data_IF_403415309388
#
_entry.id   IF_403415309388
#
_cell.length_a   1.000
_cell.length_b   1.000
_cell.length_c   1.000
_cell.angle_alpha   90.00
_cell.angle_beta   90.00
_cell.angle_gamma   90.00
#
_symmetry.space_group_name_H-M   'P 1'
#
loop_
_entity.id
_entity.type
_entity.pdbx_description
1 polymer ?
#
# COMPACT_ATOMS: atom_id res chain seq x y z
N UNK A 1 -13.98 -25.59 41.65
CA UNK A 1 -13.28 -24.91 40.47
C UNK A 1 -14.24 -23.70 39.90
N UNK A 2 -13.76 -22.52 39.37
CA UNK A 2 -14.47 -21.84 39.46
C UNK A 2 -14.47 -21.20 37.49
N UNK A 3 -15.43 -21.05 36.95
CA UNK A 3 -15.06 -20.56 35.73
C UNK A 3 -14.29 -19.35 35.43
N UNK A 4 -13.60 -19.56 34.82
CA UNK A 4 -12.89 -18.36 33.91
C UNK A 4 -13.56 -17.55 33.49
N UNK A 5 -13.50 -15.91 33.65
CA UNK A 5 -14.21 -15.03 32.69
C UNK A 5 -13.71 -14.88 31.29
N UNK A 6 -14.99 -14.63 30.91
CA UNK A 6 -14.97 -14.13 29.32
C UNK A 6 -14.16 -13.22 29.12
N UNK A 7 -13.24 -13.32 27.75
CA UNK A 7 -12.28 -12.22 27.00
C UNK A 7 -13.25 -11.81 26.44
N UNK A 8 -13.28 -10.38 27.07
CA UNK A 8 -13.66 -9.65 26.30
C UNK A 8 -14.04 -9.29 24.70
N UNK A 9 -15.26 -9.11 24.46
CA UNK A 9 -15.26 -8.98 22.93
C UNK A 9 -14.52 -7.52 22.43
N UNK A 10 -13.76 -7.71 20.92
CA UNK A 10 -13.32 -6.99 20.12
C UNK A 10 -13.67 -7.80 18.70
N UNK A 11 -14.72 -6.81 18.50
CA UNK A 11 -15.34 -6.54 17.03
C UNK A 11 -14.22 -6.15 16.00
N UNK A 12 -13.65 -6.87 15.08
CA UNK A 12 -12.83 -6.04 13.56
C UNK A 12 -13.94 -5.83 13.13
N UNK A 13 -14.03 -4.41 12.29
CA UNK A 13 -14.66 -3.99 11.38
C UNK A 13 -14.72 -4.92 10.45
N UNK A 14 -15.53 -5.51 9.43
CA UNK A 14 -15.59 -6.39 8.45
C UNK A 14 -14.98 -5.92 7.69
N UNK A 15 -13.23 -6.07 7.09
CA UNK A 15 -12.92 -6.04 6.00
C UNK A 15 -13.05 -6.15 4.75
N UNK A 16 -14.26 -6.97 4.77
CA UNK A 16 -14.80 -7.14 3.07
C UNK A 16 -15.93 -5.40 3.07
N UNK A 17 -16.21 -5.14 4.26
CA UNK A 17 -17.32 -4.19 4.25
C UNK A 17 -16.69 -3.03 3.44
N UNK A 18 -15.33 -2.42 4.06
CA UNK A 18 -14.58 -1.19 4.08
C UNK A 18 -14.03 -0.85 2.44
N UNK A 19 -12.95 -2.29 1.66
CA UNK A 19 -12.62 -2.79 0.96
C UNK A 19 -13.97 -2.25 -0.63
N UNK A 20 -15.06 -2.80 0.20
CA UNK A 20 -15.88 -2.26 -1.05
C UNK A 20 -16.63 -0.31 -1.45
N UNK A 21 -15.93 0.02 -0.69
CA UNK A 21 -15.93 1.35 -1.03
C UNK A 21 -15.02 2.06 -1.37
N UNK A 22 -13.92 1.53 -1.39
CA UNK A 22 -12.91 1.84 -2.47
C UNK A 22 -12.60 2.05 -3.69
N UNK A 23 -12.60 3.18 -4.20
CA UNK A 23 -12.48 3.25 -6.16
C UNK A 23 -11.92 2.07 -6.43
N UNK A 24 -12.41 1.18 -7.51
CA UNK A 24 -11.51 0.56 -8.44
C UNK A 24 -11.98 0.07 -9.98
N UNK A 25 -11.82 1.25 -10.63
CA UNK A 25 -12.81 1.26 -11.59
C UNK A 25 -10.85 1.65 -13.03
N UNK A 26 -11.39 1.33 -14.26
CA UNK A 26 -10.09 1.94 -15.02
C UNK A 26 -11.04 1.97 -16.86
N UNK A 27 -10.36 2.86 -17.42
CA UNK A 27 -11.09 3.25 -18.76
C UNK A 27 -10.26 1.81 -19.81
N UNK A 28 -10.26 1.08 -19.51
CA UNK A 28 -8.74 0.12 -20.43
C UNK A 28 -7.51 0.61 -20.43
N UNK A 29 -6.81 1.84 -20.49
CA UNK A 29 -5.75 2.30 -20.51
C UNK A 29 -5.32 2.68 -18.84
N UNK A 30 -6.08 2.85 -18.38
CA UNK A 30 -5.70 3.80 -16.75
C UNK A 30 -6.37 3.28 -15.76
N UNK A 31 -5.88 3.34 -14.38
CA UNK A 31 -6.82 2.97 -13.65
C UNK A 31 -7.50 4.49 -12.85
N UNK A 32 -8.78 4.41 -12.89
CA UNK A 32 -8.84 6.05 -12.38
C UNK A 32 -8.48 6.39 -10.80
N UNK A 33 -8.41 5.68 -10.38
CA UNK A 33 -8.12 6.67 -8.77
C UNK A 33 -6.88 7.05 -8.86
N UNK A 34 -5.82 5.94 -9.30
CA UNK A 34 -4.32 6.11 -8.92
C UNK A 34 -3.77 6.50 -10.46
N UNK A 35 -3.84 6.62 -11.32
CA UNK A 35 -3.20 6.42 -12.70
C UNK A 35 -2.57 5.65 -13.06
N UNK A 36 -2.33 4.40 -12.30
CA UNK A 36 -1.37 3.16 -12.87
C UNK A 36 -2.80 2.91 -14.01
N UNK A 37 -1.52 2.24 -15.28
CA UNK A 37 -1.96 1.51 -16.36
C UNK A 37 -2.94 0.64 -15.90
N UNK A 38 -3.88 0.39 -16.54
CA UNK A 38 -5.02 -0.74 -16.34
C UNK A 38 -4.94 -2.10 -16.39
N UNK A 39 -4.95 -3.09 -15.91
CA UNK A 39 -5.00 -4.65 -16.01
C UNK A 39 -4.53 -4.97 -16.99
N UNK A 40 -5.54 -5.08 -18.42
CA UNK A 40 -4.84 -5.32 -19.25
C UNK A 40 -4.01 -5.04 -20.08
N UNK A 41 -3.51 -3.56 -19.96
CA UNK A 41 -2.12 -3.25 -20.26
C UNK A 41 -0.97 -3.71 -19.70
N UNK A 42 -0.81 -4.42 -18.66
CA UNK A 42 -0.52 -5.01 -17.73
C UNK A 42 0.08 -6.17 -18.32
N UNK A 43 -1.25 -7.11 -18.33
CA UNK A 43 -1.18 -8.57 -19.49
C UNK A 43 -0.48 -8.63 -20.56
N UNK A 44 -0.89 -7.53 -21.02
CA UNK A 44 -0.34 -7.22 -22.98
C UNK A 44 1.15 -7.13 -22.71
N UNK A 45 1.46 -6.12 -21.81
CA UNK A 45 2.95 -6.03 -21.38
C UNK A 45 3.39 -7.24 -20.62
N UNK A 46 3.07 -8.18 -19.54
CA UNK A 46 3.18 -9.37 -19.34
C UNK A 46 4.16 -10.52 -20.50
N UNK A 47 2.54 -10.95 -21.29
CA UNK A 47 2.83 -11.82 -22.04
C UNK A 47 4.07 -11.75 -23.33
N UNK A 48 4.21 -10.13 -23.81
CA UNK A 48 5.22 -9.54 -24.46
C UNK A 48 6.99 -10.44 -23.32
N UNK A 49 6.78 -9.54 -22.21
CA UNK A 49 7.92 -9.90 -21.56
C UNK A 49 8.21 -11.67 -21.20
N UNK A 50 7.36 -12.51 -21.04
CA UNK A 50 7.40 -13.99 -20.82
C UNK A 50 8.19 -14.23 -22.20
N UNK A 51 7.58 -13.82 -22.82
CA UNK A 51 8.02 -14.35 -24.48
C UNK A 51 9.59 -14.22 -25.19
N UNK A 52 9.85 -12.77 -24.09
CA UNK A 52 11.42 -12.29 -24.39
C UNK A 52 12.07 -13.57 -23.40
N UNK A 53 11.81 -13.44 -22.28
CA UNK A 53 12.42 -14.51 -21.54
C UNK A 53 12.62 -16.17 -21.85
N UNK A 54 11.60 -16.58 -22.42
CA UNK A 54 11.89 -17.61 -23.40
C UNK A 54 12.90 -17.71 -24.32
N UNK A 55 13.32 -16.38 -25.22
CA UNK A 55 14.00 -16.33 -26.04
C UNK A 55 15.23 -15.93 -25.90
N UNK A 56 15.81 -15.37 -24.70
CA UNK A 56 16.94 -14.96 -24.12
C UNK A 56 17.31 -15.10 -22.91
N UNK A 57 16.68 -16.46 -22.27
CA UNK A 57 16.63 -16.47 -20.86
C UNK A 57 17.39 -15.73 -19.34
N UNK A 58 15.90 -14.71 -20.11
CA UNK A 58 16.19 -13.47 -19.36
C UNK A 58 15.02 -13.45 -17.99
N UNK A 59 15.68 -13.83 -16.38
CA UNK A 59 14.32 -14.03 -15.44
C UNK A 59 13.74 -12.96 -15.60
N UNK A 60 12.37 -13.27 -14.70
CA UNK A 60 11.41 -12.04 -14.69
C UNK A 60 11.18 -12.68 -13.52
N UNK A 61 10.22 -11.58 -12.82
CA UNK A 61 9.65 -12.13 -11.42
C UNK A 61 8.47 -10.48 -11.10
N UNK A 62 7.55 -11.36 -10.78
CA UNK A 62 6.76 -10.20 -10.17
C UNK A 62 6.45 -10.01 -8.98
N UNK A 63 6.54 -8.77 -8.26
CA UNK A 63 6.04 -8.09 -6.86
C UNK A 63 4.27 -7.82 -7.00
N UNK A 64 4.00 -8.70 -6.31
CA UNK A 64 3.09 -8.50 -5.16
C UNK A 64 3.02 -7.47 -4.27
N UNK A 65 2.20 -6.18 -4.38
CA UNK A 65 2.45 -4.80 -3.37
C UNK A 65 1.06 -4.96 -2.81
N UNK A 66 0.87 -4.68 -1.04
CA UNK A 66 -0.66 -5.07 -0.84
C UNK A 66 -0.82 -4.17 0.12
N UNK A 67 -1.86 -2.97 -0.11
CA UNK A 67 -1.73 -1.74 0.98
C UNK A 67 -2.30 -2.15 2.28
N UNK A 68 -2.13 -1.95 3.32
CA UNK A 68 -3.13 -2.22 4.49
C UNK A 68 -3.65 -1.82 4.87
N UNK A 69 -4.97 -1.42 5.25
CA UNK A 69 -5.80 -0.57 5.71
C UNK A 69 -5.66 -0.10 6.99
N UNK A 70 -6.29 1.18 7.63
CA UNK A 70 -6.51 1.05 9.28
C UNK A 70 -7.28 0.69 9.81
N UNK A 71 -7.13 -0.46 10.24
CA UNK A 71 -7.75 -0.47 11.62
C UNK A 71 -8.25 -0.13 12.96
N UNK A 72 -8.79 1.06 13.35
CA UNK A 72 -9.15 1.20 14.18
C UNK A 72 -10.01 0.70 15.77
N UNK A 73 -9.23 0.01 16.20
CA UNK A 73 -10.03 -0.81 17.33
C UNK A 73 -10.70 -0.50 18.34
N UNK A 74 -11.89 0.24 17.41
CA UNK A 74 -13.05 0.82 18.61
C UNK A 74 -13.18 -0.30 19.67
N UNK A 75 -13.23 0.53 20.67
CA UNK A 75 -13.63 -0.36 22.22
C UNK A 75 -15.60 -0.71 22.14
N UNK A 76 -15.15 -1.89 22.53
CA UNK A 76 -17.13 -2.91 22.71
C UNK A 76 -18.03 -1.53 23.20
N UNK A 77 -17.80 -0.96 24.23
CA UNK A 77 -18.16 -0.04 24.71
C UNK A 77 -19.43 0.78 24.49
N UNK A 78 -18.79 1.02 22.69
CA UNK A 78 -19.16 2.26 22.34
C UNK A 78 -20.28 1.53 21.31
N UNK A 79 -20.79 0.35 21.33
CA UNK A 79 -21.51 -0.02 20.46
C UNK A 79 -23.09 0.12 20.85
N UNK A 80 -23.20 0.32 21.72
CA UNK A 80 -24.76 0.61 22.70
C UNK A 80 -25.49 2.08 22.25
N UNK A 81 -24.78 3.11 22.01
CA UNK A 81 -25.23 4.26 21.65
C UNK A 81 -24.74 5.12 20.47
N UNK A 82 -24.82 4.15 19.15
CA UNK A 82 -24.46 4.48 17.87
C UNK A 82 -25.69 4.51 17.21
N UNK A 83 -26.51 5.75 17.48
CA UNK A 83 -27.21 6.49 16.43
C UNK A 83 -27.19 6.01 15.02
N UNK A 84 -28.32 5.78 14.39
CA UNK A 84 -27.78 5.13 13.23
C UNK A 84 -27.45 6.19 11.49
N UNK A 85 -27.26 7.16 12.26
CA UNK A 85 -26.96 8.44 11.25
C UNK A 85 -25.59 8.79 11.45
N UNK A 86 -24.22 8.46 12.43
CA UNK A 86 -23.05 8.54 12.23
C UNK A 86 -21.85 7.42 11.69
N UNK A 87 -22.50 6.19 10.96
CA UNK A 87 -21.79 5.06 10.34
C UNK A 87 -21.12 5.47 9.44
N UNK A 88 -22.42 6.55 8.34
CA UNK A 88 -21.64 6.80 7.13
C UNK A 88 -20.47 7.84 6.83
N UNK A 89 -20.31 8.63 7.44
CA UNK A 89 -19.40 10.13 7.31
C UNK A 89 -18.36 9.39 7.98
N UNK A 90 -17.93 8.68 9.07
CA UNK A 90 -16.98 7.50 8.85
C UNK A 90 -16.18 6.64 8.62
N UNK A 91 -17.01 6.17 7.94
CA UNK A 91 -16.80 5.23 6.69
C UNK A 91 -16.54 5.74 5.70
N UNK A 92 -17.19 6.48 4.62
CA UNK A 92 -16.65 7.45 3.67
C UNK A 92 -14.86 8.46 3.90
N UNK A 93 -14.72 8.98 5.23
CA UNK A 93 -13.62 9.48 5.48
C UNK A 93 -12.55 8.48 5.71
N UNK A 94 -12.53 7.41 6.24
CA UNK A 94 -11.83 6.41 6.34
C UNK A 94 -11.90 6.27 4.61
N UNK A 95 -12.84 5.24 3.81
CA UNK A 95 -12.20 5.35 2.08
C UNK A 95 -11.41 6.46 1.46
N UNK A 96 -12.04 7.71 1.60
CA UNK A 96 -10.95 8.59 1.00
C UNK A 96 -9.47 8.17 1.90
N UNK A 97 -9.26 8.42 2.98
CA UNK A 97 -7.89 8.34 3.62
C UNK A 97 -6.96 7.41 2.91
N UNK A 98 -8.05 5.99 3.00
CA UNK A 98 -7.33 4.80 2.11
C UNK A 98 -6.66 4.85 0.76
N UNK A 99 -7.91 5.32 -0.29
CA UNK A 99 -7.51 6.52 -1.19
C UNK A 99 -6.56 7.08 -1.07
N UNK A 100 -6.19 7.67 -0.64
CA UNK A 100 -5.19 8.70 -0.60
C UNK A 100 -3.74 7.84 -0.16
N UNK A 101 -3.55 7.03 0.28
CA UNK A 101 -2.68 6.01 0.84
C UNK A 101 -2.36 5.31 -0.68
N UNK A 102 -3.25 4.74 -1.06
CA UNK A 102 -3.03 3.62 -2.44
C UNK A 102 -2.87 4.97 -3.55
N UNK A 103 -2.84 5.99 -3.66
CA UNK A 103 -2.59 7.09 -4.62
C UNK A 103 -1.13 7.36 -4.69
N UNK A 104 -0.54 7.63 -3.21
CA UNK A 104 0.70 8.07 -2.48
C UNK A 104 1.50 6.75 -2.84
N UNK A 105 1.39 5.24 -2.34
CA UNK A 105 2.25 4.38 -2.76
C UNK A 105 2.40 3.62 -4.08
N UNK A 106 1.33 4.13 -5.07
CA UNK A 106 1.01 3.53 -6.49
C UNK A 106 2.18 5.22 -7.25
N UNK A 107 2.66 6.13 -6.54
CA UNK A 107 3.73 7.35 -7.02
C UNK A 107 5.04 6.64 -7.07
N UNK A 108 5.25 5.86 -5.44
CA UNK A 108 6.02 6.05 -4.58
C UNK A 108 6.85 4.42 -5.74
N UNK A 109 5.85 3.80 -6.02
CA UNK A 109 6.35 3.09 -6.56
C UNK A 109 6.83 3.12 -8.40
N UNK A 110 5.34 3.77 -9.15
CA UNK A 110 5.98 4.55 -10.45
C UNK A 110 8.15 5.54 -10.19
N UNK A 111 7.90 5.69 -9.02
CA UNK A 111 9.31 6.63 -9.08
C UNK A 111 10.57 6.24 -8.56
N UNK A 112 10.07 4.80 -8.62
CA UNK A 112 11.27 3.49 -8.03
C UNK A 112 11.36 2.19 -9.16
N UNK A 113 11.03 2.52 -10.20
CA UNK A 113 11.03 1.41 -11.27
C UNK A 113 12.34 1.75 -12.07
N UNK A 114 12.44 1.19 -12.68
CA UNK A 114 13.40 1.19 -14.04
C UNK A 114 12.70 1.22 -15.39
N UNK A 115 13.44 1.82 -15.97
CA UNK A 115 12.84 1.66 -17.47
C UNK A 115 11.93 0.50 -18.36
N UNK A 116 12.89 -0.34 -17.71
CA UNK A 116 12.29 -1.71 -18.06
C UNK A 116 10.85 -2.64 -17.18
N UNK A 117 10.88 -1.58 -16.21
CA UNK A 117 10.05 -2.16 -15.29
C UNK A 117 8.49 -1.54 -15.48
N UNK A 118 7.30 -2.58 -15.41
CA UNK A 118 6.07 -1.72 -15.28
C UNK A 118 4.91 -2.46 -14.37
N UNK A 119 4.07 -1.78 -14.01
CA UNK A 119 2.94 -2.38 -13.11
C UNK A 119 1.64 -1.30 -13.41
N UNK A 120 1.01 -2.20 -12.52
CA UNK A 120 -0.85 -2.18 -12.53
C UNK A 120 -1.48 -2.43 -11.20
N UNK A 121 -2.25 -1.62 -11.06
CA UNK A 121 -3.16 -1.66 -9.98
C UNK A 121 -4.17 -2.84 -10.69
N UNK A 122 -4.15 -4.24 -9.76
CA UNK A 122 -4.56 -5.61 -9.99
C UNK A 122 -5.52 -5.53 -8.95
N UNK A 123 -5.56 -4.93 -7.94
CA UNK A 123 -6.84 -5.23 -6.80
C UNK A 123 -6.96 -3.99 -6.59
N UNK A 124 -8.43 -3.84 -5.44
CA UNK A 124 -8.32 -3.05 -4.98
C UNK A 124 -7.88 -2.27 -4.37
N UNK A 125 -7.34 -3.05 -2.99
CA UNK A 125 -6.28 -3.36 -2.36
C UNK A 125 -4.38 -3.03 -2.57
N UNK A 126 -4.43 -2.87 -3.67
CA UNK A 126 -2.80 -3.20 -4.24
C UNK A 126 -2.75 -3.37 -5.92
N UNK A 127 -1.38 -3.56 -6.15
CA UNK A 127 -0.43 -3.44 -6.70
C UNK A 127 0.48 -4.78 -7.25
N UNK A 128 0.36 -4.52 -8.54
CA UNK A 128 1.55 -6.19 -9.35
C UNK A 128 2.48 -5.31 -9.97
N UNK A 129 3.75 -5.87 -9.92
CA UNK A 129 4.86 -4.84 -10.38
C UNK A 129 6.13 -6.14 -11.12
N UNK A 130 5.68 -5.78 -12.51
CA UNK A 130 6.53 -6.92 -13.34
C UNK A 130 7.95 -6.13 -13.06
N UNK A 131 9.31 -6.85 -13.26
CA UNK A 131 10.82 -6.91 -12.72
C UNK A 131 11.14 -7.59 -14.16
N UNK A 132 12.44 -6.93 -14.77
CA UNK A 132 13.10 -7.83 -15.12
C UNK A 132 14.54 -8.25 -14.10
N UNK A 133 14.35 -9.48 -13.61
CA UNK A 133 15.28 -10.06 -12.57
C UNK A 133 14.70 -11.01 -12.07
N UNK A 134 15.74 -12.13 -11.53
CA UNK A 134 15.41 -13.04 -10.78
C UNK A 134 14.58 -12.55 -9.06
N UNK A 135 14.77 -13.69 -8.07
CA UNK A 135 14.08 -13.55 -7.42
C UNK A 135 14.63 -12.47 -6.66
N UNK A 136 15.94 -12.18 -6.08
CA UNK A 136 17.44 -11.77 -5.67
C UNK A 136 16.89 -10.02 -6.11
N UNK A 137 17.49 -10.06 -7.45
CA UNK A 137 17.10 -8.50 -7.76
C UNK A 137 15.39 -8.07 -7.44
N UNK A 138 14.75 -9.03 -7.50
CA UNK A 138 13.22 -8.56 -7.10
C UNK A 138 13.12 -8.12 -5.55
N UNK A 139 14.36 -8.43 -4.92
CA UNK A 139 14.13 -8.17 -3.26
C UNK A 139 14.34 -7.48 -3.16
N UNK A 140 15.67 -7.02 -3.70
CA UNK A 140 16.31 -5.39 -3.53
C UNK A 140 15.67 -4.20 -4.24
N UNK A 141 14.76 -4.49 -5.42
CA UNK A 141 13.44 -3.99 -5.96
C UNK A 141 12.60 -3.63 -4.51
N UNK A 142 12.36 -4.40 -3.65
CA UNK A 142 10.70 -4.26 -2.96
C UNK A 142 11.61 -3.45 -1.63
N UNK A 143 13.08 -3.74 -1.52
CA UNK A 143 13.73 -3.27 0.15
C UNK A 143 13.62 -1.25 -0.56
N UNK A 144 13.70 -1.03 -2.01
CA UNK A 144 13.86 0.10 -2.54
C UNK A 144 12.57 1.00 -2.26
N UNK A 145 11.34 0.09 -2.93
CA UNK A 145 10.39 0.57 -3.07
C UNK A 145 9.55 0.62 -1.15
N UNK A 146 9.72 -0.43 -0.31
CA UNK A 146 10.11 0.08 1.19
C UNK A 146 10.05 1.09 1.44
N UNK A 147 11.01 1.27 1.37
CA UNK A 147 11.83 2.76 1.77
C UNK A 147 11.48 4.12 1.35
N UNK A 148 11.18 4.15 0.25
CA UNK A 148 10.53 5.09 -0.58
C UNK A 148 9.08 5.39 0.00
N UNK A 149 8.31 4.55 0.51
CA UNK A 149 6.84 4.41 0.64
C UNK A 149 7.27 4.92 2.02
N UNK A 150 8.24 4.52 3.03
CA UNK A 150 8.21 4.82 4.33
C UNK A 150 8.40 6.47 4.46
N UNK A 151 9.86 6.93 3.74
CA UNK A 151 9.90 7.85 3.58
C UNK A 151 8.56 9.27 2.91
N UNK A 152 7.88 8.95 2.62
CA UNK A 152 6.55 9.54 1.68
C UNK A 152 5.83 9.50 3.10
N UNK A 153 5.26 8.38 3.92
CA UNK A 153 4.84 8.86 4.92
C UNK A 153 4.87 9.59 5.71
N UNK A 154 5.93 9.54 6.08
CA UNK A 154 7.20 10.30 7.22
C UNK A 154 6.70 11.85 6.85
N UNK A 155 6.61 11.54 5.86
CA UNK A 155 6.92 13.67 5.05
C UNK A 155 5.65 13.58 5.06
N UNK A 156 4.74 13.28 4.95
CA UNK A 156 2.95 13.22 4.81
C UNK A 156 2.90 13.95 6.32
N UNK A 157 2.95 13.04 7.10
CA UNK A 157 2.88 12.89 8.88
C UNK A 157 3.71 14.26 9.56
N UNK A 158 4.88 14.61 8.73
CA UNK A 158 5.42 16.10 9.01
C UNK A 158 4.45 17.31 8.54
N UNK A 159 4.06 16.92 7.75
CA UNK A 159 3.16 18.03 6.46
C UNK A 159 1.88 18.09 7.69
N UNK A 160 1.45 17.18 7.80
CA UNK A 160 -0.22 17.46 8.61
C UNK A 160 0.37 17.82 10.06
N UNK A 161 1.38 17.78 10.89
CA UNK A 161 1.94 18.30 11.57
C UNK A 161 2.09 19.54 12.04
N UNK A 162 2.94 20.21 10.88
CA UNK A 162 3.34 21.77 10.44
C UNK A 162 1.43 21.99 10.13
N UNK A 163 0.96 21.96 9.56
CA UNK A 163 0.08 21.66 9.12
C UNK A 163 -1.72 22.25 10.36
N UNK A 164 -1.73 21.34 10.94
CA UNK A 164 -1.93 21.68 12.61
C UNK A 164 -1.30 22.49 13.28
N UNK A 165 -0.15 22.39 13.51
CA UNK A 165 0.24 23.91 14.11
C UNK A 165 0.16 25.39 13.83
N UNK A 166 0.05 24.82 12.26
CA UNK A 166 -0.07 26.64 11.72
C UNK A 166 -1.90 27.06 11.71
N UNK A 167 -2.49 25.80 12.36
CA UNK A 167 -4.17 26.40 12.34
C UNK A 167 -4.04 26.55 13.99
N UNK A 168 -3.07 26.19 14.86
CA UNK A 168 -2.82 26.66 16.35
C UNK A 168 -2.31 28.07 16.51
N UNK A 169 -1.36 28.38 15.29
CA UNK A 169 -0.86 29.60 15.08
C UNK A 169 -1.47 30.81 14.69
N UNK A 170 -2.88 30.45 14.32
CA UNK A 170 -3.64 31.14 13.37
C UNK A 170 -3.84 31.70 14.89
N UNK A 171 -4.55 31.23 15.75
CA UNK A 171 -4.70 31.41 17.29
C UNK A 171 -4.54 32.22 18.25
N UNK A 172 -2.59 31.68 18.58
CA UNK A 172 -1.99 32.07 18.52
C UNK A 172 -1.07 33.38 18.18
N UNK A 173 -1.13 33.58 17.26
CA UNK A 173 -0.62 34.78 16.24
C UNK A 173 -0.82 36.20 17.08
N UNK A 174 -1.32 36.14 18.44
CA UNK A 174 -1.18 37.25 19.21
C UNK A 174 0.14 37.45 20.17
N UNK A 175 0.75 36.13 19.90
CA UNK A 175 2.32 36.14 21.27
C UNK A 175 3.47 35.40 20.47
N UNK A 176 3.92 36.05 19.77
CA UNK A 176 5.41 35.73 19.47
C UNK A 176 6.57 34.44 19.31
N UNK A 177 7.44 35.25 18.02
CA UNK A 177 8.83 35.15 17.68
C UNK A 177 9.98 33.97 18.55
N UNK A 178 9.88 33.04 18.42
CA UNK A 178 11.62 32.82 17.70
C UNK A 178 11.74 30.96 17.19
N UNK A 179 12.53 31.09 16.43
CA UNK A 179 12.75 29.64 15.87
C UNK A 179 13.89 29.09 16.28
N UNK A 180 14.25 27.38 15.93
CA UNK A 180 15.42 26.98 16.16
C UNK A 180 15.43 25.87 14.98
N UNK A 181 16.35 25.48 14.73
CA UNK A 181 16.33 24.18 13.28
C UNK A 181 17.09 23.14 13.94
N UNK A 182 16.61 21.94 13.50
CA UNK A 182 17.54 20.71 13.62
C UNK A 182 17.81 19.58 13.06
N UNK A 183 19.19 19.61 13.38
CA UNK A 183 20.08 18.84 12.45
C UNK A 183 19.32 17.32 12.18
N UNK A 184 20.40 16.23 10.79
CA UNK A 184 19.62 15.29 10.18
C UNK A 184 20.99 14.58 10.46
N UNK A 185 20.55 13.29 10.95
CA UNK A 185 20.99 12.10 11.29
C UNK A 185 21.04 10.52 10.78
N UNK A 186 21.09 10.20 9.89
CA UNK A 186 20.61 8.72 9.66
C UNK A 186 21.86 7.63 10.29
N UNK A 187 20.85 6.49 10.79
CA UNK A 187 21.65 5.48 11.30
C UNK A 187 20.60 4.32 10.89
N UNK A 188 21.84 3.30 10.56
CA UNK A 188 21.25 1.70 9.76
C UNK A 188 20.12 1.92 10.95
N UNK A 189 20.06 1.81 12.04
CA UNK A 189 18.97 1.32 12.99
C UNK A 189 17.59 1.76 12.69
N UNK A 190 17.84 2.86 11.70
CA UNK A 190 16.63 3.74 11.84
C UNK A 190 15.82 3.10 10.11
N UNK A 191 16.94 2.00 9.63
CA UNK A 191 15.87 1.69 8.56
C UNK A 191 15.33 -0.04 8.82
N UNK A 192 15.85 -0.14 10.04
CA UNK A 192 14.47 -1.60 10.66
C UNK A 192 13.57 -0.66 11.33
N UNK A 193 13.52 -0.03 11.42
CA UNK A 193 12.32 0.36 12.45
C UNK A 193 11.61 1.54 11.11
N UNK A 194 12.25 2.06 10.06
CA UNK A 194 10.96 2.38 9.32
C UNK A 194 10.63 1.30 8.29
N UNK A 195 11.07 0.03 8.40
CA UNK A 195 10.28 -0.98 7.68
C UNK A 195 9.11 -1.58 8.22
N UNK A 196 9.24 -1.56 9.77
CA UNK A 196 8.23 -1.80 10.78
C UNK A 196 6.97 -1.16 10.59
N UNK A 197 6.69 0.15 10.55
CA UNK A 197 5.83 0.47 10.10
C UNK A 197 5.39 0.56 8.84
N UNK A 198 5.31 0.28 7.70
CA UNK A 198 5.15 0.02 6.20
C UNK A 198 3.73 -0.50 6.01
N UNK A 199 2.65 0.31 5.80
CA UNK A 199 1.38 -0.40 5.64
C UNK A 199 1.40 -1.23 4.22
N UNK A 200 2.45 -1.47 3.31
CA UNK A 200 2.63 -1.92 2.68
C UNK A 200 3.16 -3.83 2.71
N UNK A 201 2.18 -4.43 2.26
CA UNK A 201 2.97 -6.20 2.31
C UNK A 201 3.56 -6.37 0.90
N UNK A 202 4.50 -7.10 0.81
CA UNK A 202 5.25 -7.48 -0.14
C UNK A 202 5.35 -8.61 -0.44
N UNK A 203 5.16 -9.31 -1.74
CA UNK A 203 5.31 -11.15 -2.02
C UNK A 203 5.66 -11.06 -2.98
N UNK A 204 6.72 -11.73 -3.85
CA UNK A 204 7.48 -12.38 -4.63
C UNK A 204 7.33 -13.24 -4.86
N UNK A 205 7.55 -13.42 -6.64
CA UNK A 205 6.78 -14.36 -7.35
C UNK A 205 7.89 -14.46 -8.59
N UNK A 206 8.97 -15.47 -8.89
CA UNK A 206 9.73 -15.53 -9.65
C UNK A 206 8.75 -16.96 -11.00
N UNK A 207 8.95 -16.31 -12.55
CA UNK A 207 8.55 -17.06 -13.10
C UNK A 207 9.77 -18.27 -13.18
N UNK A 208 9.53 -19.33 -13.17
CA UNK A 208 10.40 -20.49 -13.36
C UNK A 208 10.75 -20.92 -14.57
N UNK A 209 10.22 -20.97 -15.62
CA UNK A 209 10.32 -21.31 -17.41
C UNK A 209 9.42 -22.12 -17.62
N UNK A 210 8.97 -23.19 -16.82
CA UNK A 210 8.35 -24.05 -17.22
C UNK A 210 6.86 -24.07 -17.25
N UNK A 211 6.38 -23.37 -15.99
CA UNK A 211 5.09 -23.14 -16.10
C UNK A 211 4.53 -22.61 -17.42
N UNK A 212 3.24 -22.50 -18.00
CA UNK A 212 2.82 -21.65 -18.75
C UNK A 212 1.90 -20.20 -18.09
N UNK A 213 1.96 -19.10 -19.50
CA UNK A 213 1.94 -18.03 -18.55
C UNK A 213 0.41 -18.11 -17.35
N UNK A 214 -1.30 -18.67 -17.98
CA UNK A 214 -1.94 -19.01 -17.43
C UNK A 214 -1.38 -18.97 -15.89
N UNK A 215 -0.82 -20.16 -15.99
CA UNK A 215 -0.67 -20.98 -14.58
C UNK A 215 0.15 -20.25 -13.44
N UNK A 216 1.00 -19.66 -14.27
CA UNK A 216 1.93 -18.75 -13.10
C UNK A 216 0.80 -17.50 -12.78
N UNK A 217 0.12 -17.10 -13.75
CA UNK A 217 -0.72 -15.71 -13.05
C UNK A 217 -1.65 -16.69 -12.11
N UNK A 218 -2.40 -17.42 -12.34
CA UNK A 218 -3.05 -18.32 -11.30
C UNK A 218 -2.05 -17.94 -9.78
N UNK A 219 -0.86 -18.44 -9.97
CA UNK A 219 0.05 -18.65 -9.00
C UNK A 219 -0.01 -17.73 -8.56
N UNK A 220 0.27 -16.51 -8.89
CA UNK A 220 0.31 -15.47 -8.84
C UNK A 220 -1.21 -15.15 -7.55
N UNK A 221 -2.35 -14.82 -7.91
CA UNK A 221 -3.34 -14.72 -7.54
C UNK A 221 -3.65 -15.22 -6.27
N UNK A 222 -3.61 -16.63 -6.00
CA UNK A 222 -2.97 -17.41 -4.99
C UNK A 222 -2.51 -17.02 -3.99
N UNK A 223 -1.14 -16.82 -4.29
CA UNK A 223 -0.12 -15.78 -3.83
C UNK A 223 -0.54 -14.61 -3.28
N UNK A 224 -1.28 -13.52 -3.73
CA UNK A 224 -1.99 -12.55 -3.44
C UNK A 224 -3.13 -12.43 -2.33
N UNK A 225 -3.93 -13.40 -2.53
CA UNK A 225 -5.21 -13.41 -2.08
C UNK A 225 -5.13 -14.28 -0.66
N UNK A 226 -4.44 -15.47 -0.51
CA UNK A 226 -3.98 -16.16 0.47
C UNK A 226 -2.80 -16.39 1.77
N UNK A 227 -1.90 -14.52 1.09
CA UNK A 227 -0.87 -14.25 2.09
C UNK A 227 -1.85 -13.33 3.54
#
# INVERSE_FOLDING_TARGET
>A
MKPSPARSGVKVLNQGAFLNQVEFSNNGALDSLTGAPAPKVFFDNLAREISKSKRKFQAVSIVMVQVLPDFVLVPDKALGTISKNKNETDANLHGSAYEKELISVGRCLKSSMRGGDFYSRIADNGFWICLQGDSVDAEKAVKRFALKISEAKILENKLQRKLAGRNHLREEKNSLDHGHSINKYRSLDTERSLIENQRARFVVCEWDGEMNEVEWIQKIDLLYFNS
#
